data_IF_950091035689
#
_entry.id   IF_950091035689
#
_cell.length_a   1.000
_cell.length_b   1.000
_cell.length_c   1.000
_cell.angle_alpha   90.00
_cell.angle_beta   90.00
_cell.angle_gamma   90.00
#
_symmetry.space_group_name_H-M   'P 1'
#
loop_
_entity.id
_entity.type
_entity.pdbx_description
1 polymer ?
#
# COMPACT_ATOMS: atom_id res chain seq x y z
N UNK A 1 -12.25 -8.11 -6.86
CA UNK A 1 -11.78 -6.77 -5.97
C UNK A 1 -11.82 -5.67 -6.86
N UNK A 2 -12.62 -4.89 -6.27
CA UNK A 2 -13.09 -3.64 -6.69
C UNK A 2 -12.37 -2.50 -5.94
N UNK A 3 -10.89 -2.41 -5.84
CA UNK A 3 -9.69 -2.55 -4.87
C UNK A 3 -9.62 -0.56 -4.89
N UNK A 4 -9.54 -0.57 -3.48
CA UNK A 4 -9.53 1.05 -2.99
C UNK A 4 -8.28 1.19 -2.39
N UNK A 5 -7.43 2.16 -2.71
CA UNK A 5 -5.71 2.23 -2.66
C UNK A 5 -6.24 2.62 -0.94
N UNK A 6 -7.41 3.97 -0.82
CA UNK A 6 -7.42 3.91 0.40
C UNK A 6 -7.28 3.36 1.62
N UNK A 7 -7.65 2.23 1.70
CA UNK A 7 -7.77 1.37 2.90
C UNK A 7 -6.57 0.19 2.59
N UNK A 8 -6.01 0.19 1.81
CA UNK A 8 -5.03 -1.33 1.72
C UNK A 8 -3.68 -0.51 1.43
N UNK A 9 -2.89 -1.40 2.49
CA UNK A 9 -1.47 -0.64 2.61
C UNK A 9 -0.45 -1.22 1.89
N UNK A 10 -0.83 -2.36 1.18
CA UNK A 10 -0.25 -3.28 -0.34
C UNK A 10 -1.07 -2.14 -1.39
N UNK A 11 -1.66 -2.16 -1.41
CA UNK A 11 -2.00 -1.48 -3.02
C UNK A 11 -1.51 -0.19 -2.54
N UNK A 12 -1.01 0.69 -1.41
CA UNK A 12 -0.50 1.96 -1.40
C UNK A 12 0.65 2.21 -1.67
N UNK A 13 1.26 0.91 -1.63
CA UNK A 13 2.80 0.68 -1.46
C UNK A 13 3.38 0.39 -2.95
N UNK A 14 2.43 -0.52 -3.98
CA UNK A 14 2.84 -0.88 -4.90
C UNK A 14 2.43 0.13 -6.26
N UNK A 15 1.24 0.66 -5.94
CA UNK A 15 0.61 2.12 -6.77
C UNK A 15 1.88 3.81 -6.38
N UNK A 16 2.53 3.63 -5.29
CA UNK A 16 3.46 4.45 -5.27
C UNK A 16 4.75 3.75 -6.02
N UNK A 17 5.37 2.62 -5.76
CA UNK A 17 6.83 2.27 -6.94
C UNK A 17 5.90 2.34 -7.87
N UNK A 18 4.82 1.93 -8.82
CA UNK A 18 4.60 1.82 -10.16
C UNK A 18 3.55 3.05 -10.63
N UNK A 19 3.94 4.24 -10.23
CA UNK A 19 3.44 5.16 -10.15
C UNK A 19 4.04 5.84 -11.29
N UNK A 20 5.16 5.84 -12.03
CA UNK A 20 5.67 6.47 -13.39
C UNK A 20 5.18 5.39 -14.51
N UNK A 21 5.65 3.91 -14.00
CA UNK A 21 5.27 2.98 -14.96
C UNK A 21 3.67 3.12 -15.63
N UNK A 22 3.11 3.14 -14.49
CA UNK A 22 1.44 2.61 -14.56
C UNK A 22 0.75 4.29 -15.00
N UNK A 23 1.77 5.12 -14.95
CA UNK A 23 0.97 7.19 -14.98
C UNK A 23 0.17 6.74 -14.10
N UNK A 24 0.10 6.54 -12.99
CA UNK A 24 -1.05 7.11 -11.68
C UNK A 24 -1.26 8.39 -11.61
N UNK A 25 -1.87 8.70 -11.37
CA UNK A 25 -2.50 9.98 -10.75
C UNK A 25 -2.92 9.33 -9.19
N UNK A 26 -1.82 9.77 -8.24
CA UNK A 26 -2.65 10.52 -6.81
C UNK A 26 -3.39 11.30 -6.92
N UNK A 27 -4.42 11.54 -5.84
CA UNK A 27 -5.46 12.60 -5.47
C UNK A 27 -5.82 12.43 -4.08
N UNK A 28 -6.13 12.93 -2.99
CA UNK A 28 -6.58 13.36 -1.73
C UNK A 28 -7.48 12.31 -1.51
N UNK A 29 -7.37 11.72 -0.12
CA UNK A 29 -8.25 10.50 0.19
C UNK A 29 -9.65 10.90 0.14
N UNK A 30 -9.94 12.53 1.22
CA UNK A 30 -10.92 13.00 1.21
C UNK A 30 -10.67 14.54 1.83
N UNK A 31 -11.12 15.16 2.09
CA UNK A 31 -10.80 16.25 2.32
C UNK A 31 -10.70 16.42 3.85
N UNK A 32 -11.03 15.97 4.95
CA UNK A 32 -10.34 15.77 6.07
C UNK A 32 -9.13 15.75 6.68
N UNK A 33 -8.72 14.92 5.76
CA UNK A 33 -7.18 13.87 5.73
C UNK A 33 -6.31 15.21 5.20
N UNK A 34 -6.52 15.73 4.48
CA UNK A 34 -6.09 17.03 3.31
C UNK A 34 -5.91 18.57 4.80
N UNK A 35 -6.85 18.44 4.95
CA UNK A 35 -7.02 19.59 6.26
C UNK A 35 -5.99 19.67 7.54
N UNK A 36 -5.75 18.03 8.02
CA UNK A 36 -5.16 17.64 8.72
C UNK A 36 -3.89 17.28 8.46
N UNK A 37 -3.03 17.52 7.25
CA UNK A 37 -2.28 17.22 6.98
C UNK A 37 -1.42 15.95 6.96
N UNK A 38 -2.29 14.90 7.04
CA UNK A 38 -1.93 13.11 6.98
C UNK A 38 -1.40 13.35 6.28
N UNK A 39 0.28 13.16 5.98
CA UNK A 39 1.00 12.69 4.93
C UNK A 39 1.02 11.29 4.44
N UNK A 40 0.43 10.50 5.02
CA UNK A 40 0.37 9.52 4.17
C UNK A 40 -1.30 8.46 3.55
N UNK A 41 -2.00 9.49 3.40
CA UNK A 41 -3.48 9.23 3.14
C UNK A 41 -3.64 9.86 1.79
N UNK A 42 -3.38 9.20 0.90
CA UNK A 42 -4.08 9.44 -0.63
C UNK A 42 -4.51 8.20 -1.00
N UNK A 43 -5.24 8.04 -2.08
CA UNK A 43 -6.05 7.30 -3.08
C UNK A 43 -5.42 7.92 -4.21
N UNK A 44 -5.51 6.75 -5.59
CA UNK A 44 -5.79 7.12 -7.05
C UNK A 44 -6.82 7.04 -7.71
N UNK A 45 -7.05 8.13 -8.30
CA UNK A 45 -8.44 8.75 -9.30
C UNK A 45 -8.66 7.02 -10.06
N UNK A 46 -9.80 7.15 -10.28
CA UNK A 46 -10.76 6.07 -10.76
C UNK A 46 -10.22 5.14 -12.17
N UNK A 47 -9.62 6.18 -13.02
CA UNK A 47 -8.93 5.66 -14.30
C UNK A 47 -7.17 4.79 -13.76
N UNK A 48 -6.81 5.25 -12.63
CA UNK A 48 -5.36 4.75 -12.00
C UNK A 48 -5.61 3.38 -10.90
N UNK A 49 -6.75 3.50 -10.16
CA UNK A 49 -6.81 2.14 -8.89
C UNK A 49 -7.40 1.22 -10.35
N UNK A 50 -8.17 1.47 -11.42
CA UNK A 50 -8.34 0.59 -12.71
C UNK A 50 -6.96 -0.48 -13.26
N UNK A 51 -6.32 1.00 -13.29
CA UNK A 51 -4.62 0.54 -14.17
C UNK A 51 -4.09 -0.42 -12.83
N UNK A 52 -3.66 0.13 -11.59
CA UNK A 52 -3.44 -1.31 -10.82
C UNK A 52 -4.18 -2.25 -10.40
N UNK A 53 -4.91 -2.17 -10.58
CA UNK A 53 -6.16 -2.88 -10.21
C UNK A 53 -5.99 -4.26 -11.24
N UNK A 54 -5.98 -3.78 -12.44
CA UNK A 54 -4.96 -4.75 -13.73
C UNK A 54 -3.67 -5.47 -13.78
N UNK A 55 -3.16 -4.34 -13.16
CA UNK A 55 -1.69 -4.74 -12.86
C UNK A 55 -1.82 -5.91 -12.22
N UNK A 56 -2.38 -5.50 -10.97
CA UNK A 56 -2.02 -6.69 -9.30
C UNK A 56 -3.42 -7.83 -10.04
N UNK A 57 -3.89 -7.92 -10.06
CA UNK A 57 -4.67 -9.34 -11.27
C UNK A 57 -3.59 -10.01 -11.92
N UNK A 58 -3.07 -9.23 -12.57
CA UNK A 58 -1.99 -9.94 -13.94
C UNK A 58 -0.56 -10.62 -13.15
N UNK A 59 -0.53 -10.05 -11.76
CA UNK A 59 0.63 -10.07 -11.17
C UNK A 59 1.37 -10.64 -9.93
N UNK A 60 -0.21 -10.26 -9.13
CA UNK A 60 -0.33 -10.90 -8.13
C UNK A 60 -1.05 -12.42 -7.93
N UNK A 61 -0.66 -13.46 -7.07
CA UNK A 61 -1.39 -14.45 -6.22
C UNK A 61 -1.63 -14.39 -5.03
N UNK A 62 -3.00 -14.49 -4.74
CA UNK A 62 -3.39 -14.66 -3.30
C UNK A 62 -3.99 -15.70 -3.08
N UNK A 63 -3.14 -16.34 -1.92
CA UNK A 63 -3.63 -17.42 -1.37
C UNK A 63 -4.31 -17.27 0.01
N UNK A 64 -5.64 -17.89 0.81
CA UNK A 64 -5.96 -18.01 2.14
C UNK A 64 -5.94 -19.31 2.64
N UNK A 65 -5.41 -19.54 3.65
CA UNK A 65 -5.49 -20.21 4.86
C UNK A 65 -6.34 -20.06 6.11
N UNK A 66 -7.41 -21.12 6.31
CA UNK A 66 -8.16 -21.07 7.54
C UNK A 66 -7.00 -21.38 8.58
N UNK A 67 -6.75 -20.59 9.60
CA UNK A 67 -6.14 -21.30 10.64
C UNK A 67 -7.63 -21.17 12.12
N UNK A 68 -6.97 -22.72 12.47
CA UNK A 68 -7.97 -23.39 13.32
C UNK A 68 -7.45 -22.65 14.77
N UNK A 69 -6.23 -21.99 15.53
CA UNK A 69 -6.02 -21.66 16.55
C UNK A 69 -6.59 -20.01 16.88
N UNK A 70 -6.03 -19.79 17.71
CA UNK A 70 -6.60 -18.60 18.53
C UNK A 70 -5.81 -17.36 17.97
N UNK A 71 -6.42 -16.23 18.07
CA UNK A 71 -6.05 -14.78 17.52
C UNK A 71 -4.51 -14.45 17.79
N UNK A 72 -4.36 -14.61 19.32
CA UNK A 72 -2.45 -14.86 19.65
C UNK A 72 -1.76 -15.46 19.25
N UNK A 73 -2.16 -17.05 19.13
CA UNK A 73 -1.33 -17.89 18.32
C UNK A 73 -1.16 -17.53 16.82
N UNK A 74 -2.37 -16.67 15.91
CA UNK A 74 -2.34 -16.17 14.68
C UNK A 74 -1.46 -15.37 14.40
N UNK A 75 -1.30 -14.33 15.68
CA UNK A 75 0.14 -12.99 15.58
C UNK A 75 1.08 -13.32 15.79
N UNK A 76 1.29 -14.62 16.90
CA UNK A 76 2.81 -15.59 16.08
C UNK A 76 3.49 -15.52 15.72
N UNK A 77 2.12 -16.78 14.41
CA UNK A 77 2.68 -17.39 13.08
C UNK A 77 2.79 -16.30 12.41
N UNK A 78 2.19 -15.34 12.39
CA UNK A 78 2.56 -14.35 11.10
C UNK A 78 3.86 -13.34 11.24
N UNK A 79 4.20 -12.98 12.73
CA UNK A 79 5.55 -12.24 13.27
C UNK A 79 6.76 -13.38 12.45
N UNK A 80 6.36 -14.74 13.05
CA UNK A 80 7.57 -15.75 12.99
C UNK A 80 7.34 -16.02 10.69
N UNK A 81 6.93 -16.33 10.26
CA UNK A 81 6.33 -16.22 8.83
C UNK A 81 7.25 -14.69 8.28
N UNK A 82 7.14 -13.87 8.59
CA UNK A 82 7.59 -12.86 8.31
C UNK A 82 9.07 -12.51 8.50
N UNK A 83 9.68 -12.92 9.23
CA UNK A 83 10.94 -13.04 9.72
C UNK A 83 11.45 -14.12 8.74
N UNK A 84 11.33 -15.32 8.66
CA UNK A 84 11.31 -16.31 7.88
C UNK A 84 11.91 -16.10 6.43
N UNK A 85 10.56 -15.35 6.05
CA UNK A 85 10.34 -14.90 4.37
C UNK A 85 11.42 -13.75 4.46
N UNK A 86 11.38 -13.18 5.20
CA UNK A 86 12.47 -11.43 4.68
C UNK A 86 11.55 -10.87 3.81
N UNK A 87 10.52 -10.62 3.53
CA UNK A 87 9.84 -10.44 2.08
C UNK A 87 9.74 -8.77 2.45
N UNK A 88 10.31 -8.78 0.89
CA UNK A 88 10.53 -7.58 0.06
C UNK A 88 9.55 -6.36 0.50
N UNK A 89 8.38 -6.67 0.74
CA UNK A 89 6.94 -6.63 0.71
C UNK A 89 6.08 -6.36 1.80
N UNK A 90 7.10 -6.77 2.88
CA UNK A 90 6.03 -6.87 4.38
C UNK A 90 6.12 -5.30 4.74
N UNK A 91 5.02 -4.46 5.31
CA UNK A 91 5.06 -3.43 5.31
C UNK A 91 5.14 -3.09 6.88
N UNK A 92 4.64 -3.73 7.47
CA UNK A 92 4.70 -3.79 8.94
C UNK A 92 5.34 -4.77 9.42
N UNK A 93 5.86 -5.02 10.92
CA UNK A 93 6.88 -5.43 11.40
C UNK A 93 8.00 -5.80 10.89
N UNK A 94 8.56 -5.44 9.38
CA UNK A 94 9.81 -5.25 8.86
C UNK A 94 10.64 -4.68 8.61
N UNK A 95 11.31 -4.22 10.31
CA UNK A 95 11.88 -3.18 10.56
C UNK A 95 13.11 -3.23 10.22
N UNK A 96 13.71 -4.48 9.65
CA UNK A 96 15.10 -4.62 9.02
C UNK A 96 15.31 -4.39 7.69
N UNK A 97 14.03 -4.28 7.06
CA UNK A 97 14.29 -3.95 5.78
C UNK A 97 15.10 -2.60 4.91
N UNK A 98 16.25 -3.20 4.41
CA UNK A 98 16.66 -2.04 3.55
C UNK A 98 15.99 -0.73 2.84
N UNK A 99 15.20 -1.28 2.27
CA UNK A 99 14.01 -0.14 1.48
C UNK A 99 12.75 0.72 2.07
N UNK A 100 12.62 0.02 3.50
CA UNK A 100 11.71 0.62 3.61
C UNK A 100 11.35 1.93 3.92
N UNK A 101 12.17 3.01 4.15
CA UNK A 101 12.81 4.59 4.24
C UNK A 101 12.13 4.94 2.81
N UNK A 102 13.11 3.94 1.73
CA UNK A 102 12.40 4.75 0.57
C UNK A 102 10.81 4.29 -0.15
N UNK A 103 10.38 2.99 0.75
CA UNK A 103 8.47 2.75 0.31
C UNK A 103 8.31 4.02 0.63
N UNK A 104 8.69 4.85 2.19
CA UNK A 104 8.28 5.88 3.17
C UNK A 104 8.40 6.97 2.23
N UNK A 105 9.37 7.13 1.84
CA UNK A 105 10.04 8.63 0.48
C UNK A 105 8.44 8.52 -0.93
N UNK A 106 8.53 7.32 -1.30
CA UNK A 106 7.83 7.67 -2.66
C UNK A 106 6.21 7.89 -2.10
N UNK A 107 5.73 6.92 -1.08
CA UNK A 107 4.75 7.10 -0.83
C UNK A 107 4.20 8.92 -0.25
N UNK A 108 5.10 9.31 0.68
CA UNK A 108 4.98 10.61 0.94
C UNK A 108 5.12 11.61 -0.72
N UNK A 109 5.97 10.97 -1.40
CA UNK A 109 5.66 11.83 -2.73
C UNK A 109 3.92 11.65 -3.57
N UNK A 110 3.75 10.81 -3.58
CA UNK A 110 2.73 10.12 -3.89
C UNK A 110 1.65 11.47 -3.11
N UNK A 111 1.94 11.21 -1.83
CA UNK A 111 1.25 12.43 -0.89
C UNK A 111 0.65 14.05 -1.30
N UNK A 112 2.18 14.18 -1.45
CA UNK A 112 2.78 15.59 -1.95
C UNK A 112 2.31 16.34 -3.18
N UNK A 113 2.60 15.43 -4.14
CA UNK A 113 1.35 15.71 -5.61
C UNK A 113 0.14 15.30 -5.52
N UNK A 114 -0.58 14.62 -4.93
CA UNK A 114 -1.85 14.73 -4.29
C UNK A 114 -2.69 15.52 -4.21
N UNK A 115 -1.88 16.58 -3.34
CA UNK A 115 -2.09 17.99 -2.61
C UNK A 115 -1.92 19.30 -3.99
N UNK A 116 -0.81 18.97 -4.45
CA UNK A 116 -0.35 19.65 -5.36
C UNK A 116 -1.46 20.12 -6.59
N UNK A 117 -2.04 19.15 -6.92
CA UNK A 117 -3.21 18.70 -8.07
C UNK A 117 -4.90 19.22 -7.71
N UNK A 118 -4.95 19.82 -5.97
CA UNK A 118 -6.06 20.56 -5.98
C UNK A 118 -6.18 22.14 -6.40
N UNK A 119 -5.53 22.43 -7.29
CA UNK A 119 -5.21 23.81 -7.97
C UNK A 119 -5.55 23.69 -9.26
#
# INVERSE_FOLDING_TARGET
MNGKTGSSTVRRSLGALLKGELALKPIPRNMTDYSKRRLSFFRFDDESEDKLTRWMKRNLSIAFHVYLGNKGELALLETELIKATILSLNIINNQEYLYIDHLKSIRKECAAFARSNMI
#
